data_IF_032020753529
#
_entry.id   IF_032020753529
#
_cell.length_a   1.000
_cell.length_b   1.000
_cell.length_c   1.000
_cell.angle_alpha   90.00
_cell.angle_beta   90.00
_cell.angle_gamma   90.00
#
_symmetry.space_group_name_H-M   'P 1'
#
loop_
_entity.id
_entity.type
_entity.pdbx_description
1 polymer ?
#
# COMPACT_ATOMS: atom_id res chain seq x y z
N UNK A 1 1.73 1.33 -6.60
CA UNK A 1 2.39 0.88 -5.46
C UNK A 1 1.30 0.39 -4.63
N UNK A 2 1.39 -0.77 -4.24
CA UNK A 2 0.35 -1.58 -3.39
C UNK A 2 0.27 -1.66 -2.16
N UNK A 3 -0.67 -1.18 -1.67
CA UNK A 3 -0.45 -0.84 0.10
C UNK A 3 -1.20 -2.03 0.47
N UNK A 4 -0.07 -2.55 1.41
CA UNK A 4 -0.40 -3.80 2.75
C UNK A 4 -1.95 -3.63 3.08
N UNK A 5 -2.39 -4.92 3.58
CA UNK A 5 -3.46 -5.20 4.39
C UNK A 5 -3.25 -6.71 4.95
N UNK A 6 -3.77 -7.61 5.71
CA UNK A 6 -3.98 -8.59 6.01
C UNK A 6 -4.34 -9.70 5.30
N UNK A 7 -4.19 -10.62 5.04
CA UNK A 7 -4.61 -11.81 4.28
C UNK A 7 -5.79 -12.57 4.88
N UNK A 8 -5.50 -12.49 6.87
CA UNK A 8 -6.64 -12.68 6.97
C UNK A 8 -7.46 -12.30 7.82
N UNK A 9 -8.41 -11.87 8.55
CA UNK A 9 -9.46 -11.42 9.27
C UNK A 9 -8.90 -12.62 10.31
N UNK A 10 -9.07 -11.45 11.96
CA UNK A 10 -8.70 -11.79 13.15
C UNK A 10 -9.78 -13.09 13.43
N UNK A 11 -10.77 -13.63 13.01
CA UNK A 11 -11.29 -14.76 12.90
C UNK A 11 -10.84 -16.07 11.93
N UNK A 12 -9.85 -15.93 11.31
CA UNK A 12 -9.07 -16.30 10.43
C UNK A 12 -9.59 -17.13 9.09
N UNK A 13 -11.14 -16.13 8.72
CA UNK A 13 -11.62 -16.54 7.34
C UNK A 13 -10.34 -15.53 6.98
N UNK A 14 -10.72 -15.39 4.73
CA UNK A 14 -10.11 -14.79 4.26
C UNK A 14 -10.27 -13.28 3.62
N UNK A 15 -9.67 -12.61 3.96
CA UNK A 15 -9.75 -11.26 3.75
C UNK A 15 -10.01 -10.45 2.69
N UNK A 16 -11.19 -9.96 2.62
CA UNK A 16 -11.99 -9.60 1.11
C UNK A 16 -11.09 -8.47 0.71
N UNK A 17 -10.43 -7.54 1.59
CA UNK A 17 -9.90 -6.51 1.33
C UNK A 17 -8.50 -6.56 0.56
N UNK A 18 -7.64 -7.78 1.12
CA UNK A 18 -6.44 -8.66 0.58
C UNK A 18 -6.48 -8.86 -1.09
N UNK A 19 -7.49 -10.18 -1.57
CA UNK A 19 -7.83 -10.47 -2.34
C UNK A 19 -8.28 -9.52 -3.46
N UNK A 20 -9.42 -8.41 -3.02
CA UNK A 20 -9.59 -7.28 -4.02
C UNK A 20 -8.79 -6.43 -4.14
N UNK A 21 -7.24 -6.19 -3.42
CA UNK A 21 -6.00 -5.28 -3.91
C UNK A 21 -5.44 -6.12 -5.00
N UNK A 22 -5.29 -7.52 -4.47
CA UNK A 22 -4.25 -8.39 -5.26
C UNK A 22 -5.22 -8.67 -6.84
N UNK A 23 -6.36 -8.41 -6.99
CA UNK A 23 -7.13 -8.29 -8.40
C UNK A 23 -6.93 -6.90 -8.89
N UNK A 24 -6.85 -6.04 -8.22
CA UNK A 24 -6.84 -4.71 -8.68
C UNK A 24 -5.56 -4.33 -9.04
N UNK A 25 -4.01 -5.00 -8.58
CA UNK A 25 -3.32 -4.50 -9.11
C UNK A 25 -2.88 -5.81 -9.86
N UNK A 26 -3.55 -7.08 -10.34
CA UNK A 26 -3.38 -7.64 -11.57
C UNK A 26 -4.18 -7.20 -12.65
N UNK A 27 -5.13 -6.48 -12.77
CA UNK A 27 -6.35 -5.90 -13.41
C UNK A 27 -5.00 -5.00 -14.65
N UNK A 28 -4.76 -4.16 -13.50
CA UNK A 28 -3.91 -2.84 -14.04
C UNK A 28 -2.45 -3.36 -14.52
N UNK A 29 -1.89 -4.12 -14.22
CA UNK A 29 -0.71 -5.19 -14.49
C UNK A 29 -0.89 -5.32 -15.83
N UNK A 30 -2.25 -6.55 -16.18
CA UNK A 30 -2.21 -7.34 -17.70
C UNK A 30 -3.17 -6.12 -18.55
N UNK A 31 -3.35 -5.12 -17.92
CA UNK A 31 -3.81 -3.65 -19.05
C UNK A 31 -2.92 -3.04 -19.50
N UNK A 32 -1.55 -2.95 -19.06
CA UNK A 32 -0.12 -2.87 -19.32
C UNK A 32 0.19 -1.30 -18.22
N UNK A 33 -0.39 -0.88 -18.17
CA UNK A 33 -0.66 0.60 -17.23
C UNK A 33 0.56 0.67 -16.15
N UNK A 34 0.85 -0.52 -15.59
CA UNK A 34 1.94 -0.63 -14.59
C UNK A 34 2.99 -1.92 -15.10
N UNK A 35 4.27 -1.34 -15.07
CA UNK A 35 4.87 -2.45 -15.57
C UNK A 35 6.04 -2.69 -14.05
N UNK A 36 5.78 -2.26 -13.11
CA UNK A 36 6.61 -2.98 -11.60
C UNK A 36 5.42 -2.53 -10.50
N UNK A 37 5.47 -3.69 -9.69
CA UNK A 37 4.50 -3.61 -8.55
C UNK A 37 5.19 -3.43 -7.33
N UNK A 38 5.48 -2.12 -6.47
CA UNK A 38 6.03 -2.00 -5.11
C UNK A 38 4.92 -2.28 -4.77
N UNK A 39 5.16 -3.37 -3.72
CA UNK A 39 4.17 -3.99 -2.64
C UNK A 39 4.39 -3.73 -1.39
N UNK A 40 4.24 -2.48 -0.37
CA UNK A 40 4.29 -1.59 0.77
C UNK A 40 3.66 -1.86 2.11
N UNK A 41 4.20 -2.90 3.08
CA UNK A 41 2.91 -3.50 4.04
C UNK A 41 4.04 -3.78 5.09
N UNK A 42 3.38 -4.32 6.33
CA UNK A 42 3.97 -4.11 7.81
C UNK A 42 4.89 -5.54 7.84
N UNK A 43 5.88 -5.89 8.81
CA UNK A 43 6.63 -7.32 8.40
C UNK A 43 7.16 -7.41 10.10
N UNK A 44 6.52 -6.59 11.17
CA UNK A 44 6.88 -6.57 12.35
C UNK A 44 6.70 -7.63 13.43
N UNK A 45 5.85 -8.42 12.75
CA UNK A 45 5.82 -9.81 13.06
C UNK A 45 6.01 -10.99 12.47
N UNK A 46 7.23 -11.69 13.34
CA UNK A 46 8.05 -12.98 12.84
C UNK A 46 7.17 -13.97 12.27
N UNK A 47 5.94 -13.95 12.80
CA UNK A 47 4.64 -15.09 11.93
C UNK A 47 4.37 -14.52 10.89
N UNK A 48 4.43 -13.03 10.56
CA UNK A 48 3.15 -12.73 9.05
C UNK A 48 4.23 -11.55 8.66
N UNK A 49 3.99 -11.37 7.21
CA UNK A 49 5.09 -10.49 6.06
C UNK A 49 3.94 -10.42 5.35
N UNK A 50 3.22 -8.82 5.83
CA UNK A 50 2.12 -8.64 4.35
C UNK A 50 2.88 -8.66 3.34
N UNK A 51 4.07 -7.98 2.77
CA UNK A 51 4.74 -8.22 1.87
C UNK A 51 4.96 -9.74 0.53
N UNK A 52 5.16 -10.52 1.29
CA UNK A 52 5.63 -11.94 1.01
C UNK A 52 4.32 -12.39 1.01
N UNK A 53 2.93 -12.17 1.63
CA UNK A 53 1.88 -12.95 1.11
C UNK A 53 1.46 -12.00 -0.08
N UNK A 54 1.30 -11.00 0.02
CA UNK A 54 1.23 -10.49 -1.62
C UNK A 54 1.98 -10.64 -2.83
N UNK A 55 2.93 -10.36 -2.45
CA UNK A 55 3.68 -11.03 -3.33
C UNK A 55 3.61 -12.54 -3.98
N UNK A 56 3.29 -13.41 -3.17
CA UNK A 56 2.76 -14.69 -3.38
C UNK A 56 1.56 -14.59 -3.91
N UNK A 57 0.42 -13.80 -3.59
CA UNK A 57 -0.60 -14.14 -4.44
C UNK A 57 -0.82 -13.48 -6.17
N UNK A 58 -0.01 -12.20 -5.81
CA UNK A 58 0.12 -11.84 -6.98
C UNK A 58 1.23 -12.39 -7.98
N UNK A 59 2.42 -13.33 -7.65
CA UNK A 59 2.73 -14.72 -8.74
C UNK A 59 1.53 -15.86 -9.12
N UNK A 60 0.70 -15.94 -8.25
CA UNK A 60 -0.63 -16.79 -8.42
C UNK A 60 -1.55 -15.94 -9.28
N UNK A 61 -1.47 -14.94 -9.57
CA UNK A 61 -2.37 -14.52 -10.39
C UNK A 61 -1.60 -13.96 -11.63
N UNK A 62 -0.26 -14.96 -12.14
CA UNK A 62 0.10 -14.61 -12.89
C UNK A 62 1.09 -13.53 -13.27
N UNK A 63 1.88 -12.73 -12.13
CA UNK A 63 2.47 -11.49 -12.21
C UNK A 63 4.07 -12.17 -12.14
N UNK A 64 4.56 -11.54 -13.06
CA UNK A 64 6.56 -12.37 -13.47
C UNK A 64 7.07 -11.80 -11.91
N UNK A 65 7.48 -12.79 -10.46
CA UNK A 65 8.33 -12.09 -10.06
C UNK A 65 9.75 -10.93 -10.05
N UNK A 66 10.38 -10.79 -11.06
CA UNK A 66 11.00 -9.69 -11.51
C UNK A 66 10.44 -8.07 -11.51
N UNK A 67 8.60 -8.28 -11.81
CA UNK A 67 8.08 -7.01 -11.47
C UNK A 67 7.60 -6.63 -10.60
N UNK A 68 7.66 -7.69 -9.05
CA UNK A 68 7.17 -7.31 -7.91
C UNK A 68 8.27 -7.15 -6.66
N UNK A 69 8.12 -6.24 -6.64
CA UNK A 69 9.37 -4.90 -5.44
C UNK A 69 8.78 -5.02 -4.03
N UNK A 70 9.66 -5.61 -3.25
CA UNK A 70 8.84 -5.43 -1.66
C UNK A 70 9.30 -4.83 -0.68
N UNK A 71 8.35 -3.48 -0.15
CA UNK A 71 9.04 -2.91 0.67
C UNK A 71 8.26 -3.24 2.29
N UNK A 72 9.50 -4.13 3.11
CA UNK A 72 8.93 -4.50 4.09
C UNK A 72 8.95 -3.47 5.42
N UNK A 73 8.92 -2.44 5.33
CA UNK A 73 9.03 -0.79 6.48
C UNK A 73 8.20 0.23 6.28
N UNK A 74 6.81 -0.31 5.66
CA UNK A 74 5.28 0.03 4.85
C UNK A 74 4.66 0.06 6.36
N UNK A 75 5.04 0.34 7.57
CA UNK A 75 4.21 0.27 8.99
C UNK A 75 3.13 1.50 9.07
N UNK A 76 2.64 2.07 8.39
CA UNK A 76 1.63 2.97 8.31
C UNK A 76 1.87 3.69 6.55
N UNK A 77 0.85 4.58 6.36
CA UNK A 77 0.56 4.91 5.29
C UNK A 77 1.76 5.89 4.76
N UNK A 78 1.96 6.71 5.92
CA UNK A 78 3.29 7.64 5.64
C UNK A 78 4.73 6.86 5.17
N UNK A 79 4.83 5.79 6.03
CA UNK A 79 5.40 5.25 5.62
C UNK A 79 6.30 4.47 4.23
N UNK A 80 4.71 4.12 3.96
CA UNK A 80 4.79 3.47 2.66
C UNK A 80 5.03 4.34 1.32
N UNK A 81 4.62 5.46 1.28
CA UNK A 81 4.01 6.87 0.71
C UNK A 81 5.81 7.47 0.20
N UNK A 82 6.12 7.57 1.51
CA UNK A 82 7.64 8.27 2.28
C UNK A 82 8.95 7.61 0.98
N UNK A 83 8.86 6.01 2.02
CA UNK A 83 9.49 5.55 0.87
C UNK A 83 9.70 5.27 0.13
N UNK A 84 8.27 4.98 -1.01
CA UNK A 84 7.97 4.92 -2.60
C UNK A 84 9.13 6.01 -2.79
N UNK A 85 8.96 7.19 -2.93
CA UNK A 85 9.78 8.41 -2.81
C UNK A 85 11.29 8.20 -2.45
N UNK A 86 11.39 8.39 -1.19
CA UNK A 86 12.97 8.56 -0.90
C UNK A 86 13.98 7.12 -0.94
N UNK A 87 13.33 6.10 -0.79
CA UNK A 87 13.87 4.89 -0.82
C UNK A 87 13.93 3.89 -2.28
N UNK A 88 12.84 3.98 -2.85
CA UNK A 88 12.38 3.46 -4.31
C UNK A 88 12.51 4.55 -5.84
N UNK A 89 12.64 5.90 -5.26
CA UNK A 89 12.71 7.36 -6.22
C UNK A 89 12.01 7.19 -7.19
N UNK A 90 10.59 6.78 -6.23
CA UNK A 90 9.45 7.13 -7.57
C UNK A 90 8.72 8.48 -7.25
N UNK A 91 9.28 9.17 -8.25
CA UNK A 91 8.35 10.96 -8.31
C UNK A 91 6.81 10.73 -8.55
N UNK A 92 6.56 9.49 -9.36
CA UNK A 92 5.15 9.31 -10.33
C UNK A 92 4.82 7.61 -9.85
N UNK A 93 3.07 8.16 -9.17
CA UNK A 93 2.94 6.45 -8.55
C UNK A 93 1.87 5.97 -9.06
N UNK A 94 1.06 4.96 -9.15
CA UNK A 94 -0.25 4.67 -9.08
C UNK A 94 -0.42 4.21 -7.87
N UNK A 95 -1.42 4.08 -6.61
CA UNK A 95 -1.30 3.76 -5.77
C UNK A 95 -3.24 2.69 -5.34
N UNK A 96 -2.78 1.43 -5.43
CA UNK A 96 -3.52 0.50 -5.18
C UNK A 96 -3.91 0.01 -3.58
N UNK A 97 -5.56 0.37 -3.52
CA UNK A 97 -5.81 0.20 -2.49
C UNK A 97 -7.63 0.45 -2.16
N UNK A 98 -8.62 -0.06 -0.92
CA UNK A 98 -9.64 0.55 -1.39
C UNK A 98 -9.44 2.33 -1.47
N UNK A 99 -10.80 2.76 -1.61
CA UNK A 99 -11.00 4.39 -1.83
C UNK A 99 -10.46 5.38 -0.39
N UNK A 100 -11.32 4.51 0.81
CA UNK A 100 -10.81 5.77 1.97
C UNK A 100 -8.91 5.59 2.37
N UNK A 101 -8.64 4.11 2.09
CA UNK A 101 -7.37 4.25 2.18
C UNK A 101 -6.40 5.05 1.07
N UNK A 102 -6.82 4.47 -0.44
CA UNK A 102 -6.09 5.54 -1.30
C UNK A 102 -6.39 7.12 -1.04
N UNK A 103 -7.47 8.03 -0.70
CA UNK A 103 -7.44 9.51 -0.07
C UNK A 103 -6.53 10.05 0.61
N UNK A 104 -5.90 8.73 1.68
CA UNK A 104 -5.31 9.23 2.61
C UNK A 104 -3.69 9.51 2.23
N UNK A 105 -3.29 8.42 1.61
CA UNK A 105 -2.24 8.13 0.72
C UNK A 105 -1.96 8.99 -0.70
N UNK A 106 -2.80 9.43 -1.16
CA UNK A 106 -2.94 10.78 -2.13
C UNK A 106 -2.14 11.95 -1.46
N UNK A 107 -3.20 12.37 0.11
CA UNK A 107 -2.79 13.17 0.74
C UNK A 107 -1.36 13.18 0.79
N UNK A 108 -0.84 12.06 1.70
CA UNK A 108 0.97 11.95 1.92
C UNK A 108 1.63 12.26 0.44
N UNK A 109 1.04 12.02 -0.17
CA UNK A 109 1.98 11.66 -1.85
C UNK A 109 2.00 13.36 -2.47
N UNK A 110 0.98 14.26 -2.14
CA UNK A 110 1.36 15.53 -2.76
C UNK A 110 1.54 16.49 -1.70
N UNK A 111 1.66 16.07 -0.40
CA UNK A 111 2.47 16.62 1.19
C UNK A 111 4.34 16.91 0.55
N UNK A 112 4.35 15.49 0.16
CA UNK A 112 5.71 15.28 -0.44
C UNK A 112 6.11 15.50 -1.76
N UNK A 113 5.36 16.44 -2.37
CA UNK A 113 5.44 16.76 -4.12
C UNK A 113 5.61 15.56 -4.99
N UNK A 114 4.97 14.03 -4.64
CA UNK A 114 4.58 12.95 -5.73
C UNK A 114 3.60 13.55 -6.59
N UNK A 115 3.52 13.23 -7.64
CA UNK A 115 2.78 13.10 -8.98
C UNK A 115 1.98 11.73 -8.50
N UNK A 116 0.56 11.83 -8.38
CA UNK A 116 0.00 10.20 -7.62
C UNK A 116 -1.44 10.31 -7.83
N UNK A 117 -1.70 8.81 -8.75
CA UNK A 117 -3.48 8.62 -9.21
C UNK A 117 -3.29 7.41 -7.92
N UNK A 118 -4.66 7.48 -7.92
CA UNK A 118 -5.53 6.32 -7.33
C UNK A 118 -6.21 5.34 -7.68
N UNK A 119 -5.78 4.05 -8.06
CA UNK A 119 -6.92 2.69 -8.31
C UNK A 119 -7.29 2.25 -7.51
N UNK A 120 -8.91 2.51 -7.47
CA UNK A 120 -9.75 2.06 -5.69
C UNK A 120 -10.04 0.14 -6.27
N UNK A 121 -9.44 -0.50 -5.35
CA UNK A 121 -9.94 -1.79 -5.33
C UNK A 121 -11.20 -1.69 -4.81
N UNK A 122 -12.30 -2.80 -5.45
CA UNK A 122 -13.41 -2.91 -5.11
C UNK A 122 -13.44 -3.10 -3.29
N UNK A 123 -14.27 -2.25 -3.03
CA UNK A 123 -15.17 -2.55 -1.13
C UNK A 123 -15.53 -4.03 -0.99
N UNK A 124 -15.19 -4.84 0.22
CA UNK A 124 -16.29 -5.85 0.13
C UNK A 124 -17.92 -5.16 0.64
N UNK A 125 -18.51 -6.24 -0.16
CA UNK A 125 -20.37 -5.96 -0.39
C UNK A 125 -20.62 -5.72 1.33
N UNK A 126 -21.22 -4.84 1.18
CA UNK A 126 -21.88 -4.04 2.24
C UNK A 126 -21.43 -2.33 2.76
N UNK A 127 -21.62 -2.41 3.65
CA UNK A 127 -21.31 -0.79 3.79
C UNK A 127 -20.19 -0.72 4.95
N UNK A 128 -19.53 -0.11 4.79
CA UNK A 128 -17.98 0.15 5.47
C UNK A 128 -18.79 -0.35 7.50
N UNK A 129 -18.73 -1.10 7.95
CA UNK A 129 -19.19 -0.63 9.33
C UNK A 129 -18.59 0.35 9.84
N UNK A 130 -19.35 1.07 10.68
CA UNK A 130 -19.39 1.68 11.51
C UNK A 130 -18.11 1.75 12.02
N UNK A 131 -17.31 0.86 12.51
CA UNK A 131 -15.96 0.87 13.19
C UNK A 131 -14.81 1.00 12.47
N UNK A 132 -15.28 0.58 10.84
CA UNK A 132 -13.97 1.04 9.96
C UNK A 132 -14.30 2.46 9.70
N UNK A 133 -15.52 3.19 9.45
CA UNK A 133 -15.18 4.69 9.40
C UNK A 133 -15.06 5.21 10.67
N UNK A 134 -14.65 5.05 11.58
CA UNK A 134 -14.84 5.55 12.81
C UNK A 134 -12.82 5.94 12.79
N UNK A 135 -12.61 4.12 12.68
CA UNK A 135 -10.97 4.22 12.52
C UNK A 135 -10.69 4.81 11.58
N UNK A 136 -11.26 5.15 10.19
CA UNK A 136 -10.64 6.53 8.98
C UNK A 136 -10.57 7.48 9.42
N UNK A 137 -11.77 7.92 10.54
CA UNK A 137 -11.88 8.99 10.49
C UNK A 137 -10.56 9.68 11.56
N UNK A 138 -10.35 8.79 12.12
CA UNK A 138 -9.33 9.07 13.54
C UNK A 138 -7.75 8.62 12.69
N UNK A 139 -7.67 7.60 12.06
CA UNK A 139 -6.75 7.99 10.72
C UNK A 139 -6.51 9.11 10.10
N UNK A 140 -7.40 9.69 9.33
CA UNK A 140 -7.26 10.81 9.01
C UNK A 140 -6.31 12.48 9.89
N UNK A 141 -7.35 12.07 10.99
CA UNK A 141 -7.41 13.17 11.59
C UNK A 141 -5.71 13.36 12.51
N UNK A 142 -5.28 11.68 12.74
CA UNK A 142 -3.38 11.32 13.38
C UNK A 142 -2.75 11.99 11.90
N UNK A 143 -3.37 11.42 10.71
CA UNK A 143 -2.19 11.93 9.53
C UNK A 143 -2.19 13.44 9.47
N UNK A 144 -3.17 14.40 9.15
CA UNK A 144 -2.98 15.57 9.39
C UNK A 144 -2.21 16.17 10.69
N UNK A 145 -2.25 15.79 11.84
CA UNK A 145 -1.65 16.04 12.94
C UNK A 145 0.39 15.16 12.64
N UNK A 146 0.44 14.64 12.10
CA UNK A 146 1.38 13.65 12.19
C UNK A 146 2.61 14.55 11.40
N UNK A 147 2.13 15.30 9.81
CA UNK A 147 2.04 16.07 8.78
C UNK A 147 2.34 17.31 9.56
N UNK A 148 1.44 18.20 9.91
CA UNK A 148 1.52 19.35 10.02
C UNK A 148 2.08 19.81 10.97
N UNK A 149 1.66 19.03 12.20
CA UNK A 149 1.83 19.77 13.66
C UNK A 149 3.24 19.14 13.71
N UNK A 150 3.35 17.67 13.95
CA UNK A 150 4.75 16.58 14.55
C UNK A 150 5.57 16.75 13.49
N UNK A 151 5.25 16.82 12.16
CA UNK A 151 6.26 16.70 10.99
C UNK A 151 6.99 15.62 11.16
N UNK A 152 5.98 14.65 11.40
CA UNK A 152 7.04 13.07 11.58
C UNK A 152 7.36 12.68 10.05
N UNK A 153 8.46 12.08 10.14
CA UNK A 153 9.13 11.11 8.92
C UNK A 153 8.60 9.70 9.36
N UNK A 154 9.13 8.68 8.44
CA UNK A 154 9.13 7.19 8.24
C UNK A 154 9.82 6.53 9.16
N UNK A 155 9.15 5.42 10.13
CA UNK A 155 10.01 5.01 10.67
C UNK A 155 11.82 4.56 10.62
N UNK A 156 11.50 4.26 9.55
CA UNK A 156 12.82 3.60 8.58
C UNK A 156 13.08 3.92 7.44
N UNK A 157 14.07 4.44 7.14
CA UNK A 157 14.60 4.56 5.48
C UNK A 157 15.07 4.08 4.59
N UNK A 158 16.40 3.34 5.36
CA UNK A 158 17.18 2.33 4.43
C UNK A 158 17.54 3.00 3.46
N UNK A 159 18.39 2.01 2.97
CA UNK A 159 19.32 2.58 1.65
C UNK A 159 18.40 2.76 0.22
N UNK A 160 18.52 3.22 -0.24
CA UNK A 160 18.14 3.97 -1.58
C UNK A 160 18.02 2.16 -2.32
N UNK A 161 16.94 2.28 -3.34
CA UNK A 161 17.13 0.49 -4.03
C UNK A 161 16.29 1.06 -5.36
N UNK A 162 16.98 0.65 -6.45
CA UNK A 162 16.75 1.11 -7.85
C UNK A 162 15.44 -0.19 -8.05
N UNK A 163 13.95 0.35 -8.46
CA UNK A 163 13.16 -0.51 -9.40
C UNK A 163 13.48 -0.56 -10.99
N UNK A 164 13.59 -1.54 -11.27
CA UNK A 164 13.77 -1.69 -12.85
C UNK A 164 15.00 -2.16 -13.50
N UNK A 165 16.46 -1.68 -12.21
CA UNK A 165 17.33 -2.06 -12.92
C UNK A 165 17.99 -3.80 -12.51
N UNK A 166 17.65 -4.64 -13.35
CA UNK A 166 18.45 -5.90 -13.42
C UNK A 166 19.82 -5.75 -14.61
#
# INVERSE_FOLDING_TARGET
MLLGTSRHLNNGQKNPFFYNRIKAAAALYFSGKIRYILVSGDNRFYSYNEPREMRRELMRAGIPDTCIVMDFAGFRTLDSVVRAKKVFGLNSITIISQEFHNERAIYIARYYNMDAVAYNAIDPSGNLGMQIQLREYLARAKMIIDLHVLRLGPYFLGTPIKIGKT
#
